data_IF_056959251700
#
_entry.id   IF_056959251700
#
_cell.length_a   1.000
_cell.length_b   1.000
_cell.length_c   1.000
_cell.angle_alpha   90.00
_cell.angle_beta   90.00
_cell.angle_gamma   90.00
#
_symmetry.space_group_name_H-M   'P 1'
#
loop_
_entity.id
_entity.type
_entity.pdbx_description
1 polymer ?
#
# COMPACT_ATOMS: atom_id res chain seq x y z
N UNK A 1 -4.45 3.68 -31.60
CA UNK A 1 -4.45 3.31 -31.42
C UNK A 1 -4.91 2.94 -31.00
N UNK A 2 -5.20 2.85 -30.98
CA UNK A 2 -5.08 2.18 -31.12
C UNK A 2 -5.87 1.67 -30.56
N UNK A 3 -6.15 1.62 -30.06
CA UNK A 3 -5.85 0.68 -30.19
C UNK A 3 -6.59 0.20 -30.08
N UNK A 4 -7.01 0.02 -30.28
CA UNK A 4 -7.65 -0.83 -30.19
C UNK A 4 -7.66 -1.72 -30.42
N UNK A 5 -7.73 -0.53 -30.62
CA UNK A 5 -7.91 -1.76 -31.08
C UNK A 5 -8.23 -3.66 -31.04
N UNK A 6 -7.43 -3.48 -29.89
CA UNK A 6 -7.50 -4.40 -29.43
C UNK A 6 -8.10 -4.41 -28.55
N UNK A 7 -9.62 -5.19 -28.82
CA UNK A 7 -10.55 -5.28 -27.67
C UNK A 7 -9.83 -6.53 -27.08
N UNK A 8 -9.90 -7.14 -25.79
CA UNK A 8 -9.69 -8.21 -25.99
C UNK A 8 -10.15 -8.26 -24.10
N UNK A 9 -11.17 -9.36 -23.91
CA UNK A 9 -12.21 -9.71 -23.10
C UNK A 9 -11.43 -9.81 -22.06
N UNK A 10 -10.29 -10.41 -22.16
CA UNK A 10 -9.61 -11.00 -20.61
C UNK A 10 -8.84 -9.80 -20.21
N UNK A 11 -8.88 -8.75 -20.44
CA UNK A 11 -8.31 -7.09 -20.14
C UNK A 11 -8.73 -6.47 -19.84
N UNK A 12 -8.31 -5.20 -18.73
CA UNK A 12 -9.05 -4.05 -18.94
C UNK A 12 -8.78 -3.05 -19.78
N UNK A 13 -10.20 -2.39 -20.62
CA UNK A 13 -9.77 -1.47 -21.57
C UNK A 13 -8.97 -0.29 -20.99
N UNK A 14 -8.89 -0.32 -19.81
CA UNK A 14 -8.15 0.80 -18.92
C UNK A 14 -7.50 0.42 -17.72
N UNK A 15 -6.47 0.82 -16.90
CA UNK A 15 -6.03 0.84 -15.89
C UNK A 15 -6.22 1.88 -15.16
N UNK A 16 -6.52 1.66 -14.19
CA UNK A 16 -6.13 3.32 -13.01
C UNK A 16 -4.59 2.67 -11.95
N UNK A 17 -4.01 3.91 -11.90
CA UNK A 17 -2.86 3.73 -11.30
C UNK A 17 -2.90 5.51 -10.69
N UNK A 18 -2.08 5.43 -9.94
CA UNK A 18 -1.70 6.79 -8.45
C UNK A 18 -1.30 7.84 -9.47
N UNK A 19 -1.80 9.13 -9.48
CA UNK A 19 -0.85 10.00 -10.64
C UNK A 19 0.64 9.99 -9.80
N UNK A 20 0.49 9.82 -8.70
CA UNK A 20 1.98 10.42 -7.52
C UNK A 20 1.51 9.68 -6.38
N UNK A 21 2.50 9.95 -5.72
CA UNK A 21 2.32 9.71 -4.06
C UNK A 21 1.52 10.76 -3.40
N UNK A 22 0.95 9.68 -2.18
CA UNK A 22 -0.23 10.27 -0.91
C UNK A 22 0.37 9.67 -0.11
N UNK A 23 -0.34 10.63 1.23
CA UNK A 23 -0.49 10.20 2.59
C UNK A 23 -1.59 10.48 3.08
N UNK A 24 -1.80 9.86 4.12
CA UNK A 24 -2.95 10.30 5.12
C UNK A 24 -2.40 9.43 6.34
N UNK A 25 -3.46 9.69 7.43
CA UNK A 25 -3.35 9.75 9.04
C UNK A 25 -4.70 9.05 9.40
N UNK A 26 -5.02 8.03 10.14
CA UNK A 26 -5.93 8.15 10.89
C UNK A 26 -5.59 7.79 12.66
N UNK A 27 -6.52 8.17 13.33
CA UNK A 27 -6.55 8.16 14.87
C UNK A 27 -7.80 6.96 15.19
N UNK A 28 -7.83 5.51 15.74
CA UNK A 28 -8.34 4.90 16.19
C UNK A 28 -8.37 4.21 17.63
N UNK A 29 -8.86 4.36 18.70
CA UNK A 29 -8.68 3.50 19.56
C UNK A 29 -7.14 3.55 20.51
N UNK A 30 -6.87 5.01 20.22
CA UNK A 30 -5.69 5.51 20.98
C UNK A 30 -4.12 4.97 20.14
N UNK A 31 -4.35 4.06 19.50
CA UNK A 31 -3.77 4.06 18.08
C UNK A 31 -3.93 5.02 16.87
N UNK A 32 -2.43 5.55 16.41
CA UNK A 32 -2.29 6.19 15.62
C UNK A 32 -1.68 5.47 14.03
N UNK A 33 -2.43 5.92 12.98
CA UNK A 33 -2.07 5.25 11.86
C UNK A 33 -1.09 6.14 11.01
N UNK A 34 -0.17 5.92 10.28
CA UNK A 34 0.49 6.90 9.00
C UNK A 34 0.35 5.76 7.34
N UNK A 35 -0.50 6.28 6.66
CA UNK A 35 -0.27 5.34 5.20
C UNK A 35 0.19 6.41 4.48
N UNK A 36 1.25 5.47 3.68
CA UNK A 36 1.52 6.31 2.52
C UNK A 36 1.46 5.19 1.08
N UNK A 37 1.27 5.87 0.01
CA UNK A 37 0.60 4.91 -0.99
C UNK A 37 1.72 5.57 -2.49
N UNK A 38 2.09 4.59 -3.47
CA UNK A 38 3.53 5.29 -4.06
C UNK A 38 2.79 4.48 -5.60
N UNK A 39 3.19 5.36 -6.00
CA UNK A 39 3.10 4.60 -7.55
C UNK A 39 4.11 3.47 -7.81
N UNK A 40 4.05 2.47 -8.23
CA UNK A 40 5.40 1.07 -8.10
C UNK A 40 4.78 0.89 -9.41
N UNK A 41 5.76 0.22 -10.06
CA UNK A 41 5.98 0.06 -12.06
C UNK A 41 6.17 -1.40 -11.64
N UNK A 42 7.28 -1.65 -10.50
CA UNK A 42 7.46 -3.11 -10.51
C UNK A 42 7.98 -3.94 -9.04
N UNK A 43 7.75 -4.47 -8.98
CA UNK A 43 8.49 -5.02 -7.47
C UNK A 43 9.53 -4.71 -6.78
N UNK A 44 10.36 -4.37 -7.27
CA UNK A 44 11.72 -3.63 -7.21
C UNK A 44 11.91 -2.02 -6.26
N UNK A 45 11.14 -1.50 -7.01
CA UNK A 45 10.05 -0.23 -6.71
C UNK A 45 9.07 -0.29 -5.42
N UNK A 46 8.45 -1.54 -5.54
CA UNK A 46 7.43 -1.17 -4.30
C UNK A 46 8.40 -1.27 -3.13
N UNK A 47 9.37 -2.53 -3.38
CA UNK A 47 10.03 -3.15 -2.27
C UNK A 47 10.68 -1.73 -1.52
N UNK A 48 11.24 -1.01 -2.51
CA UNK A 48 12.17 0.48 -2.10
C UNK A 48 11.19 1.14 -1.20
N UNK A 49 10.05 1.40 -1.84
CA UNK A 49 8.92 2.30 -1.23
C UNK A 49 8.82 2.29 0.34
N UNK A 50 8.55 0.30 0.68
CA UNK A 50 8.49 -0.16 1.51
C UNK A 50 9.78 0.11 2.56
N UNK A 51 10.51 -0.40 2.35
CA UNK A 51 11.59 -0.15 2.66
C UNK A 51 12.18 1.33 3.50
N UNK A 52 11.87 2.26 2.15
CA UNK A 52 12.11 3.46 2.71
C UNK A 52 11.48 4.11 4.01
N UNK A 53 9.61 3.57 3.89
CA UNK A 53 8.66 4.18 4.95
C UNK A 53 9.26 3.09 6.38
N UNK A 54 9.88 2.09 6.39
CA UNK A 54 10.06 1.47 7.31
C UNK A 54 11.25 1.72 7.82
N UNK A 55 12.27 2.63 7.43
CA UNK A 55 14.13 3.31 7.94
C UNK A 55 13.29 4.85 8.47
N UNK A 56 12.03 5.05 7.79
CA UNK A 56 12.21 7.13 8.43
C UNK A 56 11.16 6.31 9.83
N UNK A 57 10.12 5.30 9.66
CA UNK A 57 9.57 5.28 11.13
C UNK A 57 9.87 4.27 11.71
N UNK A 58 10.96 3.93 12.20
CA UNK A 58 11.85 2.92 12.44
C UNK A 58 11.27 2.76 13.35
N UNK A 59 10.84 3.36 14.68
CA UNK A 59 10.54 3.16 15.96
C UNK A 59 9.16 2.87 15.59
N UNK A 60 8.38 2.54 14.77
CA UNK A 60 7.20 2.17 14.73
C UNK A 60 7.46 0.68 14.99
N UNK A 61 5.88 0.07 15.22
CA UNK A 61 6.11 -1.38 15.68
C UNK A 61 6.03 -2.10 14.66
N UNK A 62 5.32 -1.73 13.87
CA UNK A 62 4.74 -2.45 12.42
C UNK A 62 4.81 -1.43 11.28
N UNK A 63 4.84 -2.04 10.18
CA UNK A 63 4.81 -1.29 8.71
C UNK A 63 4.35 -1.98 7.90
N UNK A 64 2.92 -2.57 7.65
CA UNK A 64 2.50 -3.51 7.24
C UNK A 64 2.46 -3.09 5.72
N UNK A 65 2.31 -3.52 4.70
CA UNK A 65 2.17 -2.98 3.45
C UNK A 65 1.03 -4.39 2.25
N UNK A 66 0.81 -4.03 1.41
CA UNK A 66 0.25 -4.04 0.02
C UNK A 66 0.41 -3.87 -1.22
N UNK A 67 0.25 -4.72 -2.26
CA UNK A 67 1.12 -4.01 -3.43
C UNK A 67 -0.18 -5.06 -4.38
N UNK A 68 -0.02 -4.19 -5.54
CA UNK A 68 -1.05 -4.85 -6.92
C UNK A 68 -0.22 -3.97 -7.93
N UNK A 69 0.66 -5.15 -8.82
CA UNK A 69 1.36 -4.23 -10.35
C UNK A 69 0.72 -5.63 -11.49
N UNK A 70 1.10 -4.73 -12.55
CA UNK A 70 0.45 -5.34 -13.40
C UNK A 70 -0.97 -5.28 -14.03
N UNK A 71 -1.08 -5.02 -15.38
CA UNK A 71 -2.68 -4.93 -16.06
C UNK A 71 -2.93 -6.40 -16.69
N UNK A 72 -2.82 -7.27 -16.22
CA UNK A 72 -3.55 -8.11 -16.68
C UNK A 72 -4.68 -9.25 -16.15
N UNK A 73 -5.03 -10.24 -16.13
CA UNK A 73 -6.45 -10.71 -15.70
C UNK A 73 -5.26 -11.45 -14.20
N UNK A 74 -4.23 -11.30 -14.10
CA UNK A 74 -3.72 -12.26 -12.73
C UNK A 74 -2.40 -11.22 -12.40
N UNK A 75 -2.90 -9.82 -11.79
CA UNK A 75 -2.38 -9.14 -11.06
C UNK A 75 -1.29 -10.07 -10.01
N UNK A 76 -0.16 -8.79 -10.21
CA UNK A 76 0.65 -9.52 -8.77
C UNK A 76 0.98 -8.89 -7.92
N UNK A 77 0.20 -9.75 -6.34
CA UNK A 77 -0.29 -8.95 -5.51
C UNK A 77 0.68 -9.36 -4.56
N UNK A 78 0.58 -8.25 -3.39
CA UNK A 78 1.31 -8.61 -2.37
C UNK A 78 0.93 -8.28 -0.52
N UNK A 79 0.77 -9.03 0.22
CA UNK A 79 0.49 -8.47 1.53
C UNK A 79 1.04 -8.80 2.45
N UNK A 80 1.41 -7.81 3.71
CA UNK A 80 2.47 -8.21 4.72
C UNK A 80 1.94 -7.36 5.67
N UNK A 81 1.60 -8.38 6.94
CA UNK A 81 1.06 -7.89 8.29
C UNK A 81 1.92 -7.24 9.18
N UNK A 82 3.40 -7.85 9.11
CA UNK A 82 4.52 -7.57 9.46
C UNK A 82 4.30 -7.93 10.80
N UNK A 83 4.39 -8.72 11.57
CA UNK A 83 3.99 -8.99 12.96
C UNK A 83 2.60 -8.42 13.63
N UNK A 84 1.51 -7.80 12.86
CA UNK A 84 -0.03 -8.14 13.10
C UNK A 84 -0.46 -9.03 12.95
N UNK A 85 -1.11 -9.37 13.79
CA UNK A 85 -2.47 -10.50 13.90
C UNK A 85 -2.81 -10.74 11.95
N UNK A 86 -2.07 -12.45 11.70
CA UNK A 86 -2.15 -12.29 10.93
C UNK A 86 -4.18 -12.02 9.78
N UNK A 87 -3.84 -11.45 9.07
CA UNK A 87 -4.79 -11.07 8.00
C UNK A 87 -5.47 -9.53 8.64
N UNK A 88 -5.32 -9.06 9.84
CA UNK A 88 -5.45 -7.91 9.98
C UNK A 88 -5.27 -6.63 9.66
N UNK A 89 -4.22 -6.90 8.55
CA UNK A 89 -3.47 -5.35 7.97
C UNK A 89 -3.59 -5.70 6.74
N UNK A 90 -2.29 -6.38 6.20
CA UNK A 90 -2.01 -6.55 4.99
C UNK A 90 -3.49 -6.64 4.00
N UNK A 91 -4.11 -7.48 4.59
CA UNK A 91 -5.51 -7.91 3.56
C UNK A 91 -6.28 -6.58 3.61
N UNK A 92 -6.51 -6.23 4.68
CA UNK A 92 -7.09 -5.12 4.32
C UNK A 92 -6.71 -3.84 3.84
N UNK A 93 -5.44 -3.76 3.27
CA UNK A 93 -5.02 -2.60 2.58
C UNK A 93 -5.08 -3.66 1.25
N UNK A 94 -4.82 -4.32 0.60
CA UNK A 94 -4.96 -5.32 -0.81
C UNK A 94 -6.58 -4.82 -1.20
N UNK A 95 -7.13 -5.59 -0.46
CA UNK A 95 -8.79 -5.05 -0.12
C UNK A 95 -9.01 -4.10 -0.80
N UNK A 96 -8.73 -2.93 -0.13
CA UNK A 96 -8.34 -1.54 -0.76
C UNK A 96 -8.12 -0.89 -2.01
N UNK A 97 -6.70 -1.73 -2.40
CA UNK A 97 -6.41 -1.61 -3.52
C UNK A 97 -7.31 -1.70 -4.67
N UNK A 98 -7.87 -3.25 -4.80
CA UNK A 98 -9.35 -3.81 -5.08
C UNK A 98 -9.80 -3.01 -5.08
N UNK A 99 -10.48 -2.54 -4.24
CA UNK A 99 -11.46 -2.24 -4.07
C UNK A 99 -11.86 -0.58 -5.18
N UNK A 100 -10.69 0.12 -5.28
CA UNK A 100 -10.54 1.17 -5.70
C UNK A 100 -10.14 0.81 -7.74
N UNK A 101 -10.00 -0.78 -7.55
CA UNK A 101 -9.61 -0.58 -8.96
C UNK A 101 -8.13 -0.41 -9.52
N UNK A 102 -6.95 -0.13 -8.56
CA UNK A 102 -5.71 0.27 -8.77
C UNK A 102 -4.85 -0.53 -8.91
N UNK A 103 -3.59 -0.44 -9.55
CA UNK A 103 -2.59 -1.33 -10.21
C UNK A 103 -1.26 -0.61 -10.07
N UNK A 104 -0.02 -1.23 -10.09
CA UNK A 104 0.97 -0.52 -10.18
C UNK A 104 1.45 0.41 -9.04
N UNK A 105 1.08 -0.22 -7.97
CA UNK A 105 0.73 0.19 -6.46
C UNK A 105 1.63 -0.19 -5.12
N UNK A 106 2.07 0.23 -4.36
CA UNK A 106 2.06 0.04 -3.14
C UNK A 106 1.84 0.67 -1.87
N UNK A 107 0.88 0.30 -1.27
CA UNK A 107 0.74 1.67 0.16
C UNK A 107 1.40 0.35 1.51
N UNK A 108 1.73 1.20 2.24
CA UNK A 108 2.04 1.40 3.13
C UNK A 108 1.69 2.09 4.52
N UNK A 109 2.01 1.08 5.66
CA UNK A 109 0.98 1.60 7.04
C UNK A 109 1.79 1.19 8.34
N UNK A 110 2.50 2.15 8.92
CA UNK A 110 2.88 1.91 10.05
C UNK A 110 1.96 2.80 11.52
N UNK A 111 2.06 2.09 12.36
CA UNK A 111 1.28 1.95 13.68
C UNK A 111 1.81 2.60 14.94
N UNK A 112 0.96 3.43 15.22
CA UNK A 112 1.86 3.77 16.99
C UNK A 112 0.79 3.70 18.06
N UNK A 113 1.03 2.57 18.18
CA UNK A 113 -0.17 2.25 19.38
C UNK A 113 -0.14 3.99 21.01
N UNK A 114 -1.63 4.04 20.99
CA UNK A 114 -1.88 4.57 22.07
C UNK A 114 -1.34 4.48 23.29
N UNK A 115 -0.72 5.89 23.93
CA UNK A 115 0.30 6.05 24.83
C UNK A 115 1.65 6.06 24.87
N UNK A 116 2.43 5.63 23.45
CA UNK A 116 3.17 4.94 23.43
C UNK A 116 3.80 6.71 22.15
N UNK A 117 4.62 7.06 22.25
CA UNK A 117 5.18 8.16 21.66
C UNK A 117 5.54 7.93 20.12
N UNK A 118 5.05 8.86 19.63
CA UNK A 118 5.83 8.75 18.10
C UNK A 118 6.45 9.97 18.17
N UNK A 119 7.55 9.55 17.42
CA UNK A 119 9.09 10.10 17.67
C UNK A 119 8.95 10.18 18.89
N UNK A 120 9.15 11.27 19.44
CA UNK A 120 9.48 11.54 20.67
C UNK A 120 9.05 12.33 20.86
N UNK A 121 8.69 12.63 22.85
CA UNK A 121 7.92 13.45 22.99
C UNK A 121 6.35 13.50 22.32
N UNK A 122 6.09 12.17 22.00
CA UNK A 122 5.14 11.88 21.99
C UNK A 122 4.42 13.31 20.55
N UNK A 123 5.11 13.71 20.53
CA UNK A 123 4.75 14.64 19.61
C UNK A 123 3.99 15.78 20.09
#
# INVERSE_FOLDING_TARGET
MTDQSTFDPGLPDSVRVLAGPGQGEMTEQRSRFLAFAFPAPDETAAREAIAGVARRYHDARHACSAWRLGHGLLPHEHRNDDGEPSGTAGEPLLAAIRKRELTDCVVVVVRYFGGVKLGTGGL
#
